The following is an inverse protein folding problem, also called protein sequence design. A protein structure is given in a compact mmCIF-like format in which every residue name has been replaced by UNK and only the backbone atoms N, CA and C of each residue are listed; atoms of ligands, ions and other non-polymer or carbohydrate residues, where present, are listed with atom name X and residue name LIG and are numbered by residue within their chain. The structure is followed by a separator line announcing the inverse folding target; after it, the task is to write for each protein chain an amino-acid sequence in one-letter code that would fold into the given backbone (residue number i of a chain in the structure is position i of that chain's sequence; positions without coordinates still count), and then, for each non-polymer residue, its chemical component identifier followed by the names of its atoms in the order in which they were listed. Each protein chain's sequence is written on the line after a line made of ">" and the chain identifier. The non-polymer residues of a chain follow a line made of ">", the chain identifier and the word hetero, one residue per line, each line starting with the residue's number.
data_IF_683454641363
#
_entry.id   IF_683454641363
#
_cell.length_a   1.000
_cell.length_b   1.000
_cell.length_c   1.000
_cell.angle_alpha   90.00
_cell.angle_beta   90.00
_cell.angle_gamma   90.00
#
_symmetry.space_group_name_H-M   'P 1'
#
loop_
_entity.id
_entity.type
_entity.pdbx_description
1 polymer ?
#
# COMPACT_ATOMS: atom_id res chain seq x y z
N UNK A 1 -7.31 -21.20 36.94
CA UNK A 1 -6.50 -21.14 35.75
C UNK A 1 -6.99 -21.00 34.67
N UNK A 2 -7.43 -19.99 34.15
CA UNK A 2 -8.31 -19.63 33.20
C UNK A 2 -7.31 -19.26 31.78
N UNK A 3 -7.51 -20.00 30.73
CA UNK A 3 -6.30 -19.33 29.81
C UNK A 3 -7.12 -18.53 28.87
N UNK A 4 -7.08 -17.08 28.89
CA UNK A 4 -7.33 -15.89 27.79
C UNK A 4 -6.39 -16.49 26.21
N UNK A 5 -7.56 -17.14 25.24
CA UNK A 5 -7.88 -17.57 24.28
C UNK A 5 -7.36 -16.03 23.27
N UNK A 6 -6.69 -15.68 23.34
CA UNK A 6 -5.42 -14.69 22.09
C UNK A 6 -7.11 -14.57 21.16
N UNK A 7 -7.67 -13.41 20.87
CA UNK A 7 -8.33 -12.75 20.01
C UNK A 7 -7.83 -13.03 18.62
N UNK A 8 -7.59 -13.92 17.49
CA UNK A 8 -7.10 -13.36 16.24
C UNK A 8 -8.02 -12.34 15.54
N UNK A 9 -7.68 -10.94 15.84
CA UNK A 9 -8.48 -9.87 15.22
C UNK A 9 -8.11 -10.39 13.30
N UNK A 10 -8.73 -11.35 12.77
CA UNK A 10 -9.70 -11.62 11.52
C UNK A 10 -10.51 -10.87 10.96
N UNK A 11 -9.92 -9.17 10.64
CA UNK A 11 -10.93 -8.12 10.14
C UNK A 11 -10.93 -9.14 8.66
N UNK A 12 -11.88 -9.61 8.50
CA UNK A 12 -12.35 -10.08 7.10
C UNK A 12 -13.39 -8.90 6.22
N UNK A 13 -12.69 -8.45 5.69
CA UNK A 13 -13.40 -7.13 4.59
C UNK A 13 -14.21 -7.81 3.80
N UNK A 14 -15.20 -7.75 4.04
CA UNK A 14 -16.61 -8.52 3.57
C UNK A 14 -16.79 -7.90 2.31
N UNK A 15 -16.88 -8.34 1.00
CA UNK A 15 -17.02 -8.24 -0.33
C UNK A 15 -16.07 -7.37 -1.17
N UNK A 16 -15.02 -8.46 -1.89
CA UNK A 16 -14.11 -7.78 -2.93
C UNK A 16 -14.91 -8.81 -4.40
N UNK A 17 -16.10 -8.09 -5.07
CA UNK A 17 -16.72 -8.80 -6.29
C UNK A 17 -15.28 -8.95 -7.44
N UNK A 18 -13.89 -9.31 -6.90
CA UNK A 18 -13.24 -10.25 -7.87
C UNK A 18 -12.68 -11.10 -7.77
N UNK A 19 -12.72 -12.41 -8.80
CA UNK A 19 -12.32 -13.15 -9.03
C UNK A 19 -10.93 -13.53 -8.31
N UNK A 20 -10.35 -14.54 -7.94
CA UNK A 20 -8.77 -14.93 -7.58
C UNK A 20 -8.01 -14.58 -8.27
N UNK A 21 -8.22 -14.70 -9.26
CA UNK A 21 -7.49 -14.70 -10.75
C UNK A 21 -6.98 -13.18 -11.46
N UNK A 22 -8.05 -11.86 -10.79
CA UNK A 22 -7.31 -10.94 -11.20
C UNK A 22 -7.12 -9.81 -10.07
N UNK A 23 -6.89 -10.48 -8.64
CA UNK A 23 -5.90 -10.35 -7.53
C UNK A 23 -4.40 -10.23 -7.44
N UNK A 24 -3.46 -9.18 -7.35
CA UNK A 24 -2.42 -9.23 -7.20
C UNK A 24 -1.56 -8.39 -5.90
N UNK A 25 -1.41 -9.56 -5.34
CA UNK A 25 -0.84 -9.26 -3.97
C UNK A 25 1.06 -8.82 -4.42
N UNK A 26 1.28 -7.43 -4.73
CA UNK A 26 2.50 -7.12 -4.79
C UNK A 26 3.24 -6.45 -3.25
N UNK A 27 5.07 -6.86 -3.19
CA UNK A 27 5.19 -5.97 -2.14
C UNK A 27 6.68 -5.46 -3.14
N UNK A 28 7.00 -4.43 -2.50
CA UNK A 28 8.34 -3.30 -3.08
C UNK A 28 9.08 -3.22 -2.34
N UNK A 29 10.37 -4.29 -2.28
CA UNK A 29 11.43 -4.05 -1.60
C UNK A 29 12.39 -3.61 -2.25
N UNK A 30 13.18 -1.83 -1.50
CA UNK A 30 14.17 -1.50 -2.44
C UNK A 30 15.27 -1.04 -1.29
N UNK A 31 16.76 -0.77 -1.85
CA UNK A 31 17.51 -0.18 -0.77
C UNK A 31 16.94 1.31 -0.90
N UNK A 32 17.62 1.50 -0.29
CA UNK A 32 17.84 3.17 0.38
C UNK A 32 18.35 3.92 -0.54
N UNK A 33 17.44 5.07 -1.34
CA UNK A 33 17.49 5.78 -2.34
C UNK A 33 17.14 4.86 -3.77
N UNK A 34 16.65 3.83 -3.70
CA UNK A 34 17.00 2.96 -5.05
C UNK A 34 15.45 3.07 -5.91
N UNK A 35 14.66 4.25 -5.05
CA UNK A 35 13.19 4.64 -5.58
C UNK A 35 11.93 4.06 -5.56
N UNK A 36 12.08 3.53 -4.23
CA UNK A 36 10.49 2.50 -3.50
C UNK A 36 9.20 3.04 -3.84
N UNK A 37 9.43 4.27 -3.39
CA UNK A 37 8.43 5.41 -3.48
C UNK A 37 7.99 6.02 -4.77
N UNK A 38 8.78 6.50 -5.48
CA UNK A 38 8.90 6.63 -6.90
C UNK A 38 8.22 5.69 -7.88
N UNK A 39 8.54 4.37 -7.61
CA UNK A 39 8.12 3.22 -8.23
C UNK A 39 6.77 2.70 -7.91
N UNK A 40 6.78 3.05 -6.48
CA UNK A 40 4.65 2.71 -6.13
C UNK A 40 4.29 3.67 -6.36
N UNK A 41 4.46 5.27 -6.25
CA UNK A 41 3.39 6.40 -7.72
C UNK A 41 3.50 5.57 -9.03
N UNK A 42 4.25 5.62 -9.70
CA UNK A 42 4.03 5.10 -10.93
C UNK A 42 2.70 4.01 -11.34
N UNK A 43 3.03 3.00 -10.19
CA UNK A 43 2.35 1.89 -10.09
C UNK A 43 0.54 2.31 -9.97
N UNK A 44 0.79 3.24 -9.12
CA UNK A 44 -0.54 3.99 -8.64
C UNK A 44 -1.43 5.28 -9.84
N UNK A 45 -0.38 5.58 -10.45
CA UNK A 45 -0.98 6.37 -11.69
C UNK A 45 -1.42 5.87 -13.04
N UNK A 46 0.01 4.63 -13.33
CA UNK A 46 -0.47 3.90 -14.55
C UNK A 46 -1.82 3.05 -14.61
N UNK A 47 -1.89 2.35 -12.96
CA UNK A 47 -3.03 1.66 -12.58
C UNK A 47 -4.78 2.33 -12.70
N UNK A 48 -4.34 3.90 -13.10
CA UNK A 48 -5.62 4.66 -12.83
C UNK A 48 -6.22 4.70 -11.18
N UNK A 49 -5.45 4.38 -10.49
CA UNK A 49 -6.05 4.67 -8.74
C UNK A 49 -5.58 5.99 -8.50
N UNK A 50 -4.48 6.70 -8.97
CA UNK A 50 -4.16 8.18 -8.90
C UNK A 50 -4.53 9.14 -10.33
N UNK A 51 -4.72 9.84 -10.09
CA UNK A 51 -5.05 10.55 -11.14
C UNK A 51 -3.79 12.05 -11.69
N UNK A 52 -3.03 12.17 -10.99
CA UNK A 52 -1.69 12.89 -10.79
C UNK A 52 -0.78 12.23 -10.39
N UNK A 53 0.42 12.04 -10.85
CA UNK A 53 1.69 11.70 -10.50
C UNK A 53 2.34 12.74 -8.97
N UNK A 54 2.33 12.09 -8.70
CA UNK A 54 3.09 12.25 -6.90
C UNK A 54 4.61 12.02 -7.11
N UNK A 55 5.37 13.76 -6.49
CA UNK A 55 6.40 13.20 -6.54
C UNK A 55 7.45 13.02 -4.87
N UNK A 56 8.58 12.26 -5.01
CA UNK A 56 9.37 12.19 -3.14
C UNK A 56 9.59 13.47 -3.31
N UNK A 57 10.21 14.22 -4.16
CA UNK A 57 11.14 15.63 -3.83
C UNK A 57 10.28 16.74 -3.40
N UNK A 58 8.80 16.26 -4.04
CA UNK A 58 7.61 17.51 -3.52
C UNK A 58 6.83 16.92 -2.31
N UNK A 59 7.24 15.51 -1.75
CA UNK A 59 6.22 15.36 -0.17
C UNK A 59 4.68 15.04 -0.95
N UNK A 60 4.62 14.79 -1.94
CA UNK A 60 3.33 15.27 -2.48
C UNK A 60 2.51 13.61 -3.18
N UNK A 61 3.42 12.31 -2.72
CA UNK A 61 3.12 11.31 -3.06
C UNK A 61 1.56 11.00 -1.80
N UNK A 62 1.06 9.74 -2.60
CA UNK A 62 -0.03 9.75 -1.98
C UNK A 62 -0.14 8.63 -0.73
N UNK A 63 1.51 7.99 -0.51
CA UNK A 63 1.90 6.82 0.15
C UNK A 63 1.97 7.69 1.43
N UNK A 64 2.44 9.31 1.59
CA UNK A 64 3.17 9.68 2.52
C UNK A 64 1.83 9.94 3.46
N UNK A 65 1.49 9.32 4.66
CA UNK A 65 0.83 9.23 5.57
C UNK A 65 1.68 10.41 7.00
N UNK A 66 2.77 9.81 7.40
CA UNK A 66 3.68 10.89 8.32
C UNK A 66 4.10 11.80 7.64
N UNK A 67 3.85 12.69 8.74
CA UNK A 67 4.79 14.33 8.59
C UNK A 67 6.34 13.91 8.21
N UNK A 68 7.17 12.60 8.31
CA UNK A 68 8.62 12.15 8.01
C UNK A 68 8.62 11.79 6.64
N UNK A 69 7.72 11.23 6.04
CA UNK A 69 7.32 11.01 5.04
C UNK A 69 7.15 12.05 3.53
N UNK A 70 6.34 13.14 4.24
CA UNK A 70 6.51 14.69 3.71
C UNK A 70 7.83 15.00 3.21
#
# INVERSE_FOLDING_TARGET
>A
MAAKKGALITTTTEKRDLPMERIRNIGIIAHIDAGKTTTTERILFESGKTYKLGSVDEGSTVTDWMEQER
#
